data_IF_445940528899
#
_entry.id   IF_445940528899
#
_cell.length_a   1.000
_cell.length_b   1.000
_cell.length_c   1.000
_cell.angle_alpha   90.00
_cell.angle_beta   90.00
_cell.angle_gamma   90.00
#
_symmetry.space_group_name_H-M   'P 1'
#
loop_
_entity.id
_entity.type
_entity.pdbx_description
1 polymer ?
#
# COMPACT_ATOMS: atom_id res chain seq x y z
N UNK A 1 9.91 -7.50 19.34
CA UNK A 1 9.66 -8.32 18.53
C UNK A 1 10.66 -9.66 19.03
N UNK A 2 10.25 -10.71 18.54
CA UNK A 2 11.72 -11.68 18.93
C UNK A 2 11.89 -12.03 17.50
N UNK A 3 13.03 -12.50 16.98
CA UNK A 3 13.23 -13.03 15.63
C UNK A 3 14.14 -14.75 16.01
N UNK A 4 13.38 -15.82 15.31
CA UNK A 4 13.86 -17.09 15.85
C UNK A 4 14.20 -17.40 14.55
N UNK A 5 15.30 -18.08 14.16
CA UNK A 5 15.98 -18.95 13.02
C UNK A 5 15.36 -20.38 13.54
N UNK A 6 14.46 -20.96 12.49
CA UNK A 6 13.77 -22.11 12.69
C UNK A 6 14.50 -23.29 11.87
N UNK A 7 14.74 -22.74 10.57
CA UNK A 7 15.11 -23.67 9.73
C UNK A 7 16.68 -23.11 8.95
N UNK A 8 17.48 -23.67 8.42
CA UNK A 8 18.36 -23.17 6.98
C UNK A 8 18.08 -21.28 7.43
N UNK A 9 18.17 -20.98 6.34
CA UNK A 9 17.42 -19.29 5.99
C UNK A 9 15.94 -18.93 6.16
N UNK A 10 15.06 -19.81 7.04
CA UNK A 10 14.00 -19.50 7.53
C UNK A 10 14.31 -18.41 8.89
N UNK A 11 13.19 -17.91 8.78
CA UNK A 11 13.49 -16.97 9.78
C UNK A 11 11.31 -16.80 10.48
N UNK A 12 11.00 -16.84 12.03
CA UNK A 12 10.03 -16.80 12.71
C UNK A 12 10.42 -15.11 13.06
N UNK A 13 9.49 -14.14 12.81
CA UNK A 13 9.60 -13.07 13.37
C UNK A 13 8.66 -12.82 13.86
N UNK A 14 8.23 -12.59 15.49
CA UNK A 14 6.47 -12.53 16.25
C UNK A 14 7.31 -11.35 16.83
N UNK A 15 6.05 -10.45 17.63
CA UNK A 15 5.88 -9.53 18.63
C UNK A 15 4.78 -9.10 18.40
N UNK A 16 4.15 -8.03 20.08
CA UNK A 16 2.96 -7.70 19.90
C UNK A 16 2.88 -6.59 19.68
N UNK A 17 4.15 -6.12 19.38
CA UNK A 17 3.89 -4.10 18.66
C UNK A 17 4.96 -4.19 17.12
N UNK A 18 5.09 -3.85 16.27
CA UNK A 18 6.45 -3.59 15.13
C UNK A 18 5.55 -2.23 14.56
N UNK A 19 6.70 -1.12 14.78
CA UNK A 19 6.58 -0.01 14.01
C UNK A 19 7.54 0.15 12.68
N UNK A 20 6.38 -0.32 11.27
CA UNK A 20 6.97 -0.55 10.30
C UNK A 20 7.06 0.82 9.61
N UNK A 21 6.63 2.21 9.90
CA UNK A 21 7.00 3.51 9.41
C UNK A 21 8.31 3.70 8.61
N UNK A 22 9.54 3.17 9.64
CA UNK A 22 10.80 3.41 8.72
C UNK A 22 11.13 2.98 7.78
N UNK A 23 10.62 1.26 7.53
CA UNK A 23 11.00 0.37 6.85
C UNK A 23 10.45 0.25 5.69
N UNK A 24 8.52 0.92 5.50
CA UNK A 24 7.97 1.74 4.40
C UNK A 24 8.90 2.64 3.83
N UNK A 25 9.38 3.60 4.70
CA UNK A 25 9.88 4.80 4.34
C UNK A 25 11.60 4.22 3.44
N UNK A 26 12.17 3.46 4.07
CA UNK A 26 13.53 3.01 3.57
C UNK A 26 12.83 2.00 1.97
N UNK A 27 12.42 1.70 2.13
CA UNK A 27 12.07 0.48 0.43
C UNK A 27 10.86 1.50 0.07
N UNK A 28 10.01 1.98 0.26
CA UNK A 28 9.33 2.34 -0.67
C UNK A 28 9.25 3.87 -1.05
N UNK A 29 10.07 4.88 0.20
CA UNK A 29 10.05 6.28 -0.59
C UNK A 29 11.33 6.77 -0.83
N UNK A 30 12.04 5.84 -0.80
CA UNK A 30 13.69 6.22 -0.33
C UNK A 30 14.20 6.22 -2.23
N UNK A 31 14.67 7.57 -2.97
CA UNK A 31 14.52 7.78 -4.40
C UNK A 31 16.19 7.27 -4.32
N UNK A 32 16.53 7.26 -3.39
CA UNK A 32 18.00 7.34 -3.03
C UNK A 32 18.41 5.64 -3.51
N UNK A 33 19.65 5.75 -4.12
CA UNK A 33 20.28 4.09 -4.54
C UNK A 33 21.06 4.40 -3.77
N UNK A 34 20.95 4.30 -2.11
CA UNK A 34 21.75 3.48 -1.59
C UNK A 34 21.09 1.86 -1.72
N UNK A 35 21.89 0.91 -1.81
CA UNK A 35 21.93 -0.51 -2.00
C UNK A 35 22.25 -0.60 -0.46
N UNK A 36 20.53 -0.66 0.58
CA UNK A 36 20.69 -1.04 1.53
C UNK A 36 20.65 -2.43 1.48
N UNK A 37 21.15 -3.34 1.36
CA UNK A 37 21.78 -4.26 1.73
C UNK A 37 21.02 -4.94 2.93
N UNK A 38 19.68 -4.91 3.28
CA UNK A 38 18.92 -5.03 4.09
C UNK A 38 18.92 -6.73 5.07
N UNK A 39 19.57 -7.55 3.60
CA UNK A 39 19.87 -9.11 3.77
C UNK A 39 21.35 -9.46 3.35
N UNK A 40 22.17 -9.66 3.53
CA UNK A 40 23.07 -10.48 2.83
C UNK A 40 23.56 -11.40 2.11
N UNK A 41 21.93 -12.44 2.76
CA UNK A 41 21.86 -13.75 2.16
C UNK A 41 20.41 -13.42 1.71
N UNK A 42 20.09 -14.60 0.77
CA UNK A 42 18.63 -15.53 0.52
C UNK A 42 17.65 -15.53 1.53
N UNK A 43 16.67 -14.65 2.33
CA UNK A 43 16.03 -15.03 3.82
C UNK A 43 14.29 -15.48 3.07
N UNK A 44 13.79 -16.02 3.62
CA UNK A 44 12.27 -16.74 4.12
C UNK A 44 11.64 -16.10 5.05
N UNK A 45 11.11 -15.57 5.49
CA UNK A 45 10.19 -15.02 6.29
C UNK A 45 9.16 -15.35 7.16
N UNK A 46 8.72 -15.66 8.30
CA UNK A 46 7.25 -16.20 8.64
C UNK A 46 7.06 -14.83 9.80
N UNK A 47 6.09 -13.96 9.44
CA UNK A 47 5.91 -12.90 10.13
C UNK A 47 4.56 -13.11 11.17
N UNK A 48 4.25 -12.46 12.10
CA UNK A 48 3.16 -12.62 13.22
C UNK A 48 3.04 -11.32 14.32
N UNK A 49 2.46 -10.80 14.10
CA UNK A 49 1.84 -9.22 15.08
C UNK A 49 0.86 -9.24 15.38
N UNK A 50 0.69 -8.82 16.68
CA UNK A 50 -0.58 -8.22 17.25
C UNK A 50 -0.56 -7.15 16.69
N UNK A 51 0.34 -6.05 16.40
CA UNK A 51 0.12 -4.69 16.28
C UNK A 51 1.17 -4.09 15.48
N UNK A 52 0.40 -3.70 14.35
CA UNK A 52 1.95 -3.07 12.92
C UNK A 52 1.39 -1.64 13.00
N UNK A 53 2.55 -0.30 13.08
CA UNK A 53 2.30 0.57 12.94
C UNK A 53 2.64 1.17 11.40
N UNK A 54 1.86 2.21 10.99
CA UNK A 54 2.26 2.50 9.16
C UNK A 54 2.78 3.93 9.63
N UNK A 55 2.21 4.77 10.94
CA UNK A 55 2.65 6.02 11.27
C UNK A 55 2.22 6.70 12.38
N UNK A 56 1.94 7.46 12.93
CA UNK A 56 2.20 7.61 14.06
C UNK A 56 0.61 7.39 14.67
N UNK A 57 -0.15 7.44 13.85
CA UNK A 57 -2.00 7.34 14.03
C UNK A 57 -2.42 5.99 13.57
N UNK A 58 -2.04 5.27 12.67
CA UNK A 58 -2.79 4.74 11.85
C UNK A 58 -1.74 2.95 11.64
N UNK A 59 -2.23 1.55 12.38
CA UNK A 59 -2.46 0.60 12.26
C UNK A 59 -3.24 -0.58 11.87
N UNK A 60 -2.90 -1.42 11.92
CA UNK A 60 -3.18 -2.98 11.59
C UNK A 60 -2.99 -4.06 12.96
N UNK A 61 -4.10 -4.73 13.14
CA UNK A 61 -4.00 -6.15 13.94
C UNK A 61 -3.50 -7.01 12.68
N UNK A 62 -3.28 -8.29 14.29
CA UNK A 62 -2.71 -9.64 13.47
C UNK A 62 -2.47 -9.62 12.31
N UNK A 63 -1.33 -9.19 12.36
CA UNK A 63 -0.83 -8.98 10.60
C UNK A 63 -0.16 -10.53 11.21
N UNK A 64 -0.31 -11.20 9.81
CA UNK A 64 0.46 -12.49 9.62
C UNK A 64 0.95 -12.44 7.79
N UNK A 65 2.25 -13.13 7.54
CA UNK A 65 2.46 -12.88 6.37
C UNK A 65 4.01 -14.13 6.04
N UNK A 66 4.30 -14.32 4.72
CA UNK A 66 5.55 -14.64 4.73
C UNK A 66 5.78 -13.57 3.51
N UNK A 67 7.68 -13.95 3.33
CA UNK A 67 8.20 -12.55 2.37
C UNK A 67 9.50 -13.75 2.74
N UNK A 68 9.78 -13.86 1.25
CA UNK A 68 10.73 -14.52 0.61
C UNK A 68 11.84 -13.35 0.35
N UNK A 69 12.94 -12.78 0.07
CA UNK A 69 13.86 -12.47 -0.20
C UNK A 69 14.71 -13.02 -1.14
N UNK A 70 15.77 -12.97 -2.57
CA UNK A 70 16.50 -13.15 -2.87
C UNK A 70 17.12 -12.09 -4.03
N UNK A 71 18.52 -11.87 -3.33
CA UNK A 71 19.24 -11.26 -4.29
C UNK A 71 19.19 -9.60 -3.64
N UNK A 72 18.20 -9.44 -2.46
CA UNK A 72 18.13 -8.24 -1.97
C UNK A 72 16.61 -7.63 -2.29
N UNK A 73 15.85 -8.35 -3.50
CA UNK A 73 14.83 -7.99 -3.41
C UNK A 73 13.83 -8.87 -3.03
N UNK A 74 13.02 -8.39 -2.87
CA UNK A 74 11.46 -9.15 -2.52
C UNK A 74 11.21 -10.26 -3.70
N UNK A 75 11.03 -11.25 -4.04
CA UNK A 75 10.67 -12.57 -4.87
C UNK A 75 9.22 -12.85 -4.86
N UNK A 76 8.56 -13.29 -3.09
CA UNK A 76 7.41 -13.57 -2.92
C UNK A 76 6.67 -12.51 -2.04
N UNK A 77 5.65 -12.45 -1.46
CA UNK A 77 4.97 -11.82 -0.18
C UNK A 77 4.06 -12.20 -0.22
N UNK A 78 3.23 -12.52 1.05
CA UNK A 78 1.60 -12.68 0.86
C UNK A 78 1.55 -12.31 2.39
N UNK A 79 0.67 -11.33 2.74
CA UNK A 79 0.82 -10.68 3.90
C UNK A 79 -1.18 -10.08 4.36
N UNK A 80 -1.12 -10.53 4.95
CA UNK A 80 -2.80 -10.48 5.58
C UNK A 80 -2.63 -9.53 7.08
N UNK A 81 -3.30 -8.52 7.42
CA UNK A 81 -3.58 -7.75 8.28
C UNK A 81 -5.31 -7.30 8.43
N UNK A 82 -5.77 -6.94 9.68
CA UNK A 82 -6.91 -6.19 10.02
C UNK A 82 -6.93 -5.30 10.65
N UNK A 83 -7.72 -3.81 10.18
CA UNK A 83 -7.79 -3.01 10.59
C UNK A 83 -9.22 -2.93 12.14
N UNK A 84 -9.93 -3.99 11.51
CA UNK A 84 -11.05 -4.33 13.12
C UNK A 84 -11.59 -6.00 12.04
N UNK A 85 -12.90 -6.47 12.75
CA UNK A 85 -13.22 -7.52 12.73
C UNK A 85 -13.52 -8.04 11.23
N UNK A 86 -14.17 -7.02 10.75
CA UNK A 86 -14.76 -7.13 8.89
C UNK A 86 -13.37 -6.40 7.89
N UNK A 87 -13.06 -5.78 8.28
CA UNK A 87 -11.76 -4.53 7.35
C UNK A 87 -10.43 -4.76 7.40
N UNK A 88 -9.78 -5.39 6.42
CA UNK A 88 -8.58 -5.92 6.13
C UNK A 88 -7.53 -5.29 5.13
N UNK A 89 -6.09 -5.49 5.38
CA UNK A 89 -5.71 -5.20 4.41
C UNK A 89 -4.66 -6.52 4.18
N UNK A 90 -4.87 -6.58 2.37
CA UNK A 90 -3.81 -7.57 1.84
C UNK A 90 -2.93 -7.31 1.06
N UNK A 91 -1.56 -7.78 1.13
CA UNK A 91 -0.36 -7.31 0.39
C UNK A 91 0.08 -8.90 -0.38
N UNK A 92 -0.08 -8.76 -1.43
CA UNK A 92 1.04 -10.54 -2.27
C UNK A 92 1.90 -9.37 -3.50
N UNK A 93 3.08 -10.43 -3.48
CA UNK A 93 3.82 -10.58 -4.66
C UNK A 93 4.27 -11.64 -4.48
N UNK A 94 3.80 -11.82 -6.33
CA UNK A 94 4.07 -13.16 -6.88
C UNK A 94 4.86 -13.23 -7.91
N UNK A 95 5.39 -14.49 -8.36
CA UNK A 95 6.07 -14.46 -9.85
C UNK A 95 5.17 -15.49 -11.06
N UNK A 96 4.52 -15.20 -11.53
CA UNK A 96 3.83 -16.51 -12.63
C UNK A 96 5.10 -17.26 -13.72
N UNK A 97 4.04 -17.80 -13.76
CA UNK A 97 4.55 -18.95 -15.23
C UNK A 97 5.13 -18.56 -16.13
N UNK A 98 4.67 -17.27 -16.14
CA UNK A 98 5.73 -16.53 -17.53
C UNK A 98 7.50 -15.55 -17.08
N UNK A 99 7.49 -15.51 -15.48
CA UNK A 99 8.58 -14.72 -15.18
C UNK A 99 7.99 -13.59 -14.74
N UNK A 100 6.50 -13.16 -14.96
CA UNK A 100 6.19 -11.65 -14.53
C UNK A 100 5.91 -11.65 -13.21
N UNK A 101 6.78 -10.57 -12.46
CA UNK A 101 5.78 -10.52 -10.95
C UNK A 101 5.06 -9.35 -11.27
N UNK A 102 3.77 -10.44 -9.91
CA UNK A 102 2.44 -9.58 -9.83
C UNK A 102 2.32 -9.24 -8.89
N UNK A 103 2.33 -7.69 -8.31
CA UNK A 103 2.23 -7.10 -7.31
C UNK A 103 0.75 -6.54 -6.53
N UNK A 104 -0.37 -7.17 -5.70
CA UNK A 104 -1.71 -6.58 -5.28
C UNK A 104 -1.46 -6.28 -4.31
N UNK A 105 -2.35 -4.84 -3.74
CA UNK A 105 -2.48 -4.36 -2.29
C UNK A 105 -3.51 -4.03 -2.27
N UNK A 106 -4.74 -4.98 -1.86
CA UNK A 106 -6.18 -4.67 -1.40
C UNK A 106 -5.66 -3.99 0.16
N UNK A 107 -6.95 -3.00 0.14
CA UNK A 107 -6.99 -2.20 1.35
C UNK A 107 -8.40 -2.14 1.75
N UNK A 108 -9.14 -2.41 2.27
CA UNK A 108 -10.76 -2.14 2.99
C UNK A 108 -11.33 -0.80 3.82
N UNK A 109 -9.64 0.03 3.95
CA UNK A 109 -9.99 1.30 4.13
C UNK A 109 -9.02 1.74 2.89
N UNK A 110 -8.94 2.62 2.27
CA UNK A 110 -7.99 3.66 1.57
C UNK A 110 -7.45 4.68 2.40
N UNK A 111 -8.19 5.41 3.26
CA UNK A 111 -7.66 6.27 4.10
C UNK A 111 -6.07 6.21 4.61
N UNK A 112 -5.67 5.05 5.72
CA UNK A 112 -4.34 4.93 5.84
C UNK A 112 -3.11 5.06 5.13
N UNK A 113 -3.58 4.24 3.93
CA UNK A 113 -2.50 4.42 2.69
C UNK A 113 -2.44 5.73 1.92
N UNK A 114 -3.93 6.43 1.60
CA UNK A 114 -3.84 7.91 1.48
C UNK A 114 -3.24 8.95 2.14
N UNK A 115 -3.48 9.13 3.33
CA UNK A 115 -2.57 9.62 4.35
C UNK A 115 -1.22 9.63 4.33
N UNK A 116 -0.87 8.35 4.36
CA UNK A 116 0.43 7.93 4.37
C UNK A 116 1.67 8.31 3.41
N UNK A 117 0.64 8.28 2.30
CA UNK A 117 1.67 8.53 0.94
C UNK A 117 0.98 9.94 0.18
N UNK A 118 0.49 10.61 1.01
CA UNK A 118 -0.05 11.69 0.56
C UNK A 118 -0.62 12.61 -0.52
N UNK A 119 -1.02 11.46 -1.04
CA UNK A 119 -1.31 11.79 -2.81
C UNK A 119 -2.59 12.38 -3.08
N UNK A 120 -3.34 12.32 -2.16
CA UNK A 120 -4.75 13.39 -2.54
C UNK A 120 -4.85 14.02 -1.02
N UNK A 121 -4.83 15.49 -1.76
CA UNK A 121 -5.25 16.44 0.16
C UNK A 121 -6.57 16.22 0.31
N UNK A 122 -6.72 16.95 1.57
CA UNK A 122 -8.20 16.43 2.03
C UNK A 122 -8.98 15.41 1.82
N UNK A 123 -8.35 14.26 1.49
CA UNK A 123 -8.96 13.29 1.42
C UNK A 123 -9.60 12.58 3.09
N UNK A 124 -11.11 12.60 2.52
CA UNK A 124 -11.76 12.12 4.11
C UNK A 124 -12.88 10.82 3.31
N UNK A 125 -12.42 9.68 4.30
CA UNK A 125 -12.72 8.64 4.31
C UNK A 125 -14.41 8.28 5.21
N UNK A 126 -15.44 9.16 4.62
CA UNK A 126 -16.95 9.26 5.27
C UNK A 126 -17.52 8.10 4.94
N UNK A 127 -17.09 6.78 4.61
CA UNK A 127 -17.96 6.30 4.28
C UNK A 127 -17.32 4.68 3.34
N UNK A 128 -15.71 4.71 4.06
CA UNK A 128 -15.07 3.34 4.54
C UNK A 128 -14.83 2.77 2.82
N UNK A 129 -14.64 3.91 1.87
CA UNK A 129 -13.83 2.89 0.58
C UNK A 129 -13.00 2.63 0.58
N UNK A 130 -12.37 1.71 -0.48
CA UNK A 130 -11.37 0.75 -0.51
C UNK A 130 -10.44 1.62 -1.46
N UNK A 131 -8.92 0.98 -1.23
CA UNK A 131 -8.19 0.88 -2.45
C UNK A 131 -7.83 -0.49 -2.70
N UNK A 132 -7.91 -0.25 -3.94
CA UNK A 132 -6.92 -1.44 -4.89
C UNK A 132 -5.51 -0.99 -5.95
N UNK A 133 -4.61 -1.76 -5.52
CA UNK A 133 -3.62 -1.81 -6.31
C UNK A 133 -3.07 -2.98 -7.24
N UNK A 134 -2.81 -3.14 -8.19
CA UNK A 134 -2.15 -3.79 -9.28
C UNK A 134 -1.42 -3.58 -10.04
N UNK A 135 0.12 -4.23 -9.67
CA UNK A 135 1.28 -4.01 -10.97
C UNK A 135 1.65 -5.15 -11.36
N UNK A 136 1.86 -5.39 -12.92
CA UNK A 136 2.48 -6.32 -13.56
C UNK A 136 3.75 -6.02 -14.01
N UNK A 137 4.65 -6.29 -13.65
CA UNK A 137 6.23 -6.11 -14.07
C UNK A 137 6.56 -7.30 -14.76
N UNK A 138 7.58 -6.88 -16.09
CA UNK A 138 7.77 -7.61 -17.06
C UNK A 138 9.31 -6.88 -17.91
N UNK A 139 9.98 -7.44 -18.23
CA UNK A 139 11.41 -7.15 -18.55
C UNK A 139 11.58 -5.52 -18.26
N UNK A 140 11.79 -5.02 -16.73
CA UNK A 140 12.30 -3.86 -16.11
C UNK A 140 11.09 -2.81 -15.97
N UNK A 141 10.07 -3.40 -17.57
CA UNK A 141 8.65 -2.38 -16.99
C UNK A 141 7.76 -2.71 -16.07
N UNK A 142 7.19 -1.89 -15.63
CA UNK A 142 6.14 -2.13 -14.14
C UNK A 142 4.84 -1.49 -14.89
N UNK A 143 4.09 -1.71 -15.13
CA UNK A 143 2.19 -1.44 -15.75
C UNK A 143 1.74 -2.00 -14.69
N UNK A 144 0.56 -0.48 -14.11
CA UNK A 144 0.32 -0.61 -12.68
C UNK A 144 -1.11 0.09 -12.94
N UNK A 145 -2.15 -0.08 -12.03
CA UNK A 145 -3.43 0.34 -11.82
C UNK A 145 -3.49 0.61 -10.53
N UNK A 146 -4.19 1.88 -9.78
CA UNK A 146 -4.67 2.06 -8.59
C UNK A 146 -6.08 2.67 -8.57
N UNK A 147 -7.14 2.19 -7.89
CA UNK A 147 -8.41 2.45 -7.41
C UNK A 147 -8.49 2.65 -6.00
N UNK A 148 -9.43 3.93 -6.31
CA UNK A 148 -9.72 4.09 -4.96
C UNK A 148 -11.18 4.58 -5.07
N UNK A 149 -12.13 3.96 -4.40
CA UNK A 149 -13.95 4.08 -4.27
C UNK A 149 -13.92 4.59 -3.28
N UNK A 150 -14.99 5.35 -3.65
CA UNK A 150 -16.13 6.11 -2.52
C UNK A 150 -16.00 6.85 -1.57
N UNK A 151 -15.06 8.08 -2.07
CA UNK A 151 -14.21 8.89 -0.57
C UNK A 151 -14.94 10.12 -1.48
N UNK A 152 -14.54 11.09 -0.29
CA UNK A 152 -14.42 12.40 -0.35
C UNK A 152 -13.21 13.19 -0.54
N UNK A 153 -13.31 14.81 -0.98
CA UNK A 153 -11.89 15.27 -0.86
C UNK A 153 -12.64 17.12 -0.32
N UNK A 154 -11.76 17.33 0.71
CA UNK A 154 -12.25 18.58 1.11
C UNK A 154 -11.32 20.00 0.16
N UNK A 155 -10.01 19.20 -0.01
CA UNK A 155 -9.09 20.66 -1.06
C UNK A 155 -9.11 20.36 -2.34
N UNK A 156 -9.85 20.84 -2.81
CA UNK A 156 -9.76 20.27 -4.92
C UNK A 156 -9.37 21.32 -5.34
N UNK A 157 -8.60 20.80 -6.28
CA UNK A 157 -7.68 21.80 -6.99
C UNK A 157 -8.71 22.26 -7.80
N UNK A 158 -8.28 23.66 -8.56
CA UNK A 158 -9.47 24.33 -9.26
C UNK A 158 -10.25 23.91 -10.42
N UNK A 159 -9.46 22.98 -11.06
CA UNK A 159 -10.08 21.88 -12.45
C UNK A 159 -10.96 20.99 -11.78
N UNK A 160 -10.93 20.45 -10.67
CA UNK A 160 -11.83 19.33 -10.41
C UNK A 160 -13.28 20.12 -10.19
N UNK A 161 -12.87 21.61 -9.28
CA UNK A 161 -13.90 22.59 -8.81
C UNK A 161 -14.85 23.00 -9.92
N UNK A 162 -14.38 22.76 -11.16
CA UNK A 162 -15.11 23.13 -12.30
C UNK A 162 -15.77 22.20 -13.03
N UNK A 163 -15.23 20.54 -13.51
CA UNK A 163 -15.91 19.50 -12.80
C UNK A 163 -16.85 19.34 -12.47
N UNK A 164 -17.09 19.64 -10.47
CA UNK A 164 -17.97 19.46 -9.44
C UNK A 164 -19.43 20.33 -10.23
N UNK A 165 -19.02 21.78 -10.89
CA UNK A 165 -19.86 22.15 -11.16
C UNK A 165 -20.91 22.25 -12.11
N UNK A 166 -20.70 21.11 -12.84
CA UNK A 166 -20.77 19.99 -13.80
C UNK A 166 -22.03 19.40 -13.63
N UNK A 167 -22.26 18.99 -12.21
CA UNK A 167 -23.05 18.12 -11.91
C UNK A 167 -24.14 18.77 -10.67
N UNK A 168 -25.26 18.56 -10.57
CA UNK A 168 -25.98 19.16 -9.51
C UNK A 168 -25.58 18.52 -8.24
N UNK A 169 -24.59 17.63 -8.12
CA UNK A 169 -24.97 17.08 -7.06
C UNK A 169 -23.27 17.58 -6.28
N UNK A 170 -22.53 18.06 -7.15
CA UNK A 170 -21.61 18.06 -6.89
C UNK A 170 -21.30 19.86 -6.35
N UNK A 171 -22.20 20.36 -6.82
CA UNK A 171 -22.65 22.02 -6.53
C UNK A 171 -23.37 21.90 -4.85
N UNK A 172 -24.15 21.14 -5.06
CA UNK A 172 -24.72 20.78 -3.56
C UNK A 172 -23.43 20.47 -2.62
N UNK A 173 -22.65 19.72 -2.62
CA UNK A 173 -21.54 19.26 -1.97
C UNK A 173 -20.46 20.05 -1.72
N UNK A 174 -20.48 21.06 -2.50
CA UNK A 174 -19.91 22.57 -2.54
C UNK A 174 -20.01 23.28 -1.54
N UNK A 175 -21.28 23.83 -1.64
CA UNK A 175 -22.25 24.66 -0.71
C UNK A 175 -22.23 24.20 0.62
N UNK A 176 -22.23 22.99 0.84
CA UNK A 176 -22.49 22.71 2.51
C UNK A 176 -20.99 22.63 2.69
N UNK A 177 -20.21 22.48 1.93
CA UNK A 177 -18.85 22.93 2.66
C UNK A 177 -17.76 20.85 2.99
N UNK A 178 -18.47 20.16 2.79
CA UNK A 178 -18.65 18.85 3.08
C UNK A 178 -17.55 18.19 2.30
N UNK A 179 -17.23 18.83 1.16
CA UNK A 179 -15.87 18.19 0.15
C UNK A 179 -16.63 17.72 -0.92
N UNK A 180 -16.32 17.29 -2.46
CA UNK A 180 -16.72 16.63 -3.71
C UNK A 180 -16.48 14.86 -2.87
N UNK A 181 -17.95 14.46 -3.44
CA UNK A 181 -17.80 13.06 -3.71
C UNK A 181 -17.31 12.31 -4.85
N UNK A 182 -16.09 11.42 -4.60
CA UNK A 182 -16.02 10.78 -5.65
C UNK A 182 -16.05 8.84 -5.45
N UNK A 183 -17.21 8.63 -6.55
CA UNK A 183 -17.71 7.13 -6.73
C UNK A 183 -15.79 6.04 -6.91
N UNK A 184 -15.22 6.30 -7.85
CA UNK A 184 -14.35 6.16 -8.13
C UNK A 184 -13.24 6.87 -8.57
N UNK A 185 -11.83 6.39 -8.74
CA UNK A 185 -10.76 7.15 -8.83
C UNK A 185 -10.05 5.89 -9.51
N UNK A 186 -9.57 5.94 -10.76
CA UNK A 186 -8.94 4.85 -11.31
C UNK A 186 -7.63 5.70 -12.09
N UNK A 187 -6.42 5.63 -11.41
CA UNK A 187 -4.74 5.80 -12.21
C UNK A 187 -4.42 4.63 -13.03
N UNK A 188 -3.88 4.55 -13.75
CA UNK A 188 -3.13 3.91 -14.74
C UNK A 188 -1.97 4.86 -14.71
N UNK A 189 -0.71 3.77 -14.84
CA UNK A 189 0.88 4.44 -15.00
C UNK A 189 1.91 3.26 -15.51
N UNK A 190 3.04 3.44 -15.94
CA UNK A 190 4.03 2.74 -16.31
C UNK A 190 5.05 3.13 -15.67
N UNK A 191 6.03 2.40 -15.12
CA UNK A 191 7.38 2.79 -14.97
C UNK A 191 8.06 2.04 -15.32
N UNK A 192 9.51 2.62 -15.64
CA UNK A 192 10.56 2.04 -16.01
C UNK A 192 11.71 1.85 -15.44
N UNK A 193 12.59 0.65 -15.03
CA UNK A 193 13.84 0.78 -14.58
C UNK A 193 14.28 1.46 -15.11
N UNK A 194 15.30 2.30 -14.46
CA UNK A 194 16.17 3.26 -15.40
C UNK A 194 17.35 2.00 -15.59
N UNK A 195 17.91 1.75 -17.10
CA UNK A 195 18.78 0.96 -17.41
C UNK A 195 19.73 1.55 -17.10
N UNK A 196 21.14 0.26 -16.48
CA UNK A 196 22.18 1.10 -15.94
C UNK A 196 23.24 0.59 -17.20
#
# INVERSE_FOLDING_TARGET
>A
SNIKKVEGQNYLIDGTSFNANSLISNLLDSNDKKENNLFENNVSMDLNFKEVYFDEIHFVKDLNGKIKIIDNKVEEADILALYNNSQNIKFTIRTNDQGEKITTLFSSKAKPLVDRYKFIKGFKDDREGYLDFYSLKKDGVSTSKLVIDNFKVKEIPALAKLLALASLQGIADLLTGEGIRFTDFEMNFTNQDKLM
#
